data_IF_456571908404
#
_entry.id   IF_456571908404
#
_cell.length_a   1.000
_cell.length_b   1.000
_cell.length_c   1.000
_cell.angle_alpha   90.00
_cell.angle_beta   90.00
_cell.angle_gamma   90.00
#
_symmetry.space_group_name_H-M   'P 1'
#
loop_
_entity.id
_entity.type
_entity.pdbx_description
1 polymer ?
#
# COMPACT_ATOMS: atom_id res chain seq x y z
N UNK A 1 3.43 18.41 -1.40
CA UNK A 1 3.40 17.17 -0.25
C UNK A 1 3.61 15.79 -0.75
N UNK A 2 5.20 15.50 0.01
CA UNK A 2 5.31 13.94 -0.78
C UNK A 2 4.07 12.60 -0.16
N UNK A 3 4.11 12.20 -1.29
CA UNK A 3 3.50 10.58 -1.35
C UNK A 3 3.92 9.50 -0.77
N UNK A 4 5.36 9.67 -0.21
CA UNK A 4 6.14 8.47 0.17
C UNK A 4 5.96 8.46 1.46
N UNK A 5 5.83 7.38 1.84
CA UNK A 5 5.35 6.92 3.83
C UNK A 5 6.43 6.12 3.81
N UNK A 6 7.03 5.80 5.29
CA UNK A 6 7.58 4.25 5.52
C UNK A 6 6.60 3.84 5.68
N UNK A 7 7.33 1.86 5.67
CA UNK A 7 6.38 1.34 6.09
C UNK A 7 5.39 1.47 7.33
N UNK A 8 5.78 1.76 8.31
CA UNK A 8 5.67 2.21 9.49
C UNK A 8 4.50 3.47 9.35
N UNK A 9 4.39 4.42 9.03
CA UNK A 9 3.43 5.53 8.86
C UNK A 9 2.78 5.27 8.15
N UNK A 10 2.98 4.39 7.08
CA UNK A 10 1.56 3.94 6.16
C UNK A 10 0.78 3.15 7.01
N UNK A 11 1.19 2.31 7.76
CA UNK A 11 1.07 0.84 8.56
C UNK A 11 -0.36 1.98 9.49
N UNK A 12 0.45 3.35 10.31
CA UNK A 12 -0.87 4.09 10.71
C UNK A 12 -1.86 4.77 10.60
N UNK A 13 -1.51 5.25 8.81
CA UNK A 13 -2.69 5.95 8.07
C UNK A 13 -3.48 4.77 7.42
N UNK A 14 -3.40 3.74 7.38
CA UNK A 14 -4.24 2.74 6.72
C UNK A 14 -4.85 1.74 8.03
N UNK A 15 -4.34 1.85 8.60
CA UNK A 15 -4.78 1.22 10.43
C UNK A 15 -4.61 -0.09 9.75
N UNK A 16 -3.40 -0.46 9.53
CA UNK A 16 -2.80 -1.50 8.91
C UNK A 16 -1.69 -2.35 10.04
N UNK A 17 -0.89 -2.90 10.24
CA UNK A 17 0.42 -3.79 10.74
C UNK A 17 1.32 -3.46 9.49
N UNK A 18 2.62 -3.00 9.97
CA UNK A 18 3.79 -2.83 9.23
C UNK A 18 4.02 -4.09 8.48
N UNK A 19 3.57 -5.09 9.18
CA UNK A 19 4.28 -6.45 8.38
C UNK A 19 3.25 -6.95 7.11
N UNK A 20 1.62 -6.39 7.27
CA UNK A 20 0.75 -6.41 6.50
C UNK A 20 0.66 -5.76 5.36
N UNK A 21 1.85 -4.13 5.44
CA UNK A 21 1.61 -3.29 4.50
C UNK A 21 2.97 -4.03 3.72
N UNK A 22 4.24 -4.59 4.10
CA UNK A 22 5.21 -5.09 3.42
C UNK A 22 4.61 -6.24 2.34
N UNK A 23 4.02 -7.14 3.18
CA UNK A 23 3.07 -8.17 2.47
C UNK A 23 2.72 -7.62 1.18
N UNK A 24 1.47 -7.05 1.17
CA UNK A 24 0.88 -6.39 0.12
C UNK A 24 2.18 -5.48 -1.04
N UNK A 25 2.93 -5.31 -0.51
CA UNK A 25 3.88 -4.49 -1.74
C UNK A 25 4.53 -5.13 -1.98
N UNK A 26 4.81 -6.60 -1.70
CA UNK A 26 5.16 -7.88 -2.30
C UNK A 26 4.24 -8.26 -3.47
N UNK A 27 2.53 -8.61 -2.89
CA UNK A 27 2.46 -9.31 -3.74
C UNK A 27 1.75 -8.04 -4.94
N UNK A 28 1.68 -7.42 -4.74
CA UNK A 28 1.11 -6.22 -5.58
C UNK A 28 2.30 -5.55 -6.54
N UNK A 29 3.02 -5.76 -6.24
CA UNK A 29 4.75 -5.06 -6.90
C UNK A 29 4.42 -3.51 -6.71
N UNK A 30 4.23 -3.37 -5.35
CA UNK A 30 4.15 -1.72 -5.16
C UNK A 30 5.89 -1.45 -4.85
N UNK A 31 6.05 -0.43 -5.56
CA UNK A 31 7.55 -0.38 -5.27
C UNK A 31 8.26 0.44 -3.98
N UNK A 32 9.02 0.08 -3.34
CA UNK A 32 9.55 0.60 -2.45
C UNK A 32 10.68 1.73 -2.55
N UNK A 33 11.04 2.40 -2.67
CA UNK A 33 11.90 3.25 -3.26
C UNK A 33 12.69 4.14 -1.59
N UNK A 34 13.88 3.92 -1.78
CA UNK A 34 14.61 4.42 -0.22
C UNK A 34 13.67 3.93 0.90
N UNK A 35 13.03 3.10 1.16
CA UNK A 35 12.33 2.41 2.18
C UNK A 35 11.26 3.30 2.25
N UNK A 36 10.83 3.84 1.31
CA UNK A 36 9.38 4.22 1.55
C UNK A 36 8.47 4.39 0.07
N UNK A 37 7.20 3.89 0.29
CA UNK A 37 6.06 3.62 -0.29
C UNK A 37 5.33 4.58 -0.78
N UNK A 38 5.06 4.85 -2.05
CA UNK A 38 4.48 5.79 -2.74
C UNK A 38 2.68 5.36 -2.00
N UNK A 39 1.93 6.06 -1.19
CA UNK A 39 0.61 6.12 -0.63
C UNK A 39 -0.42 6.31 -1.36
N UNK A 40 -0.47 6.61 -2.77
CA UNK A 40 -1.51 6.79 -3.89
C UNK A 40 -1.74 5.86 -4.55
N UNK A 41 -0.64 4.89 -4.50
CA UNK A 41 -0.18 3.59 -5.60
C UNK A 41 -0.51 2.37 -4.52
N UNK A 42 -0.45 2.34 -3.32
CA UNK A 42 -0.67 1.62 -2.48
C UNK A 42 -2.29 1.37 -2.07
N UNK A 43 -2.24 2.63 -1.73
CA UNK A 43 -4.31 2.83 -1.73
C UNK A 43 -4.86 2.29 -2.68
N UNK A 44 -4.17 2.61 -3.90
CA UNK A 44 -5.38 2.49 -5.57
C UNK A 44 -5.28 0.34 -5.28
N UNK A 45 -4.09 -0.11 -4.94
CA UNK A 45 -3.77 -1.34 -5.15
C UNK A 45 -4.72 -1.82 -3.69
N UNK A 46 -4.55 -1.45 -2.46
CA UNK A 46 -5.28 -1.91 -1.78
C UNK A 46 -7.02 -1.94 -1.92
N UNK A 47 -7.16 -0.78 -2.29
CA UNK A 47 -8.76 -0.54 -3.12
C UNK A 47 -8.95 -1.88 -4.16
N UNK A 48 -8.10 -2.35 -4.82
CA UNK A 48 -8.48 -3.29 -5.64
C UNK A 48 -8.65 -4.59 -5.23
N UNK A 49 -7.80 -5.03 -4.06
CA UNK A 49 -7.83 -6.00 -2.97
C UNK A 49 -9.46 -6.10 -2.46
N UNK A 50 -9.35 -4.89 -1.96
CA UNK A 50 -10.91 -5.13 -1.12
C UNK A 50 -12.32 -4.69 -1.86
N UNK A 51 -12.15 -3.96 -3.22
CA UNK A 51 -13.48 -4.33 -3.79
C UNK A 51 -13.94 -5.70 -4.81
N UNK A 52 -14.92 -5.74 -5.14
CA UNK A 52 -15.45 -6.61 -5.50
C UNK A 52 -14.41 -7.21 -7.00
N UNK A 53 -15.00 -7.67 -7.62
CA UNK A 53 -14.71 -8.03 -8.95
C UNK A 53 -15.91 -7.41 -9.94
N UNK A 54 -15.04 -6.76 -10.14
CA UNK A 54 -16.30 -5.74 -11.70
C UNK A 54 -16.25 -6.77 -12.65
N UNK A 55 -17.59 -7.49 -12.62
CA UNK A 55 -18.40 -7.81 -13.88
C UNK A 55 -18.00 -7.53 -15.31
N UNK A 56 -17.78 -8.31 -16.38
CA UNK A 56 -17.56 -7.22 -17.69
C UNK A 56 -18.24 -8.35 -18.76
#
# INVERSE_FOLDING_TARGET
>A
MPNHLTPEELAETVGMNREEIIRICLQQNVPIFQGKIDKTLFQSQLATLHAPPTPR
#
